data_IF_993013403572
#
_entry.id   IF_993013403572
#
_cell.length_a   1.000
_cell.length_b   1.000
_cell.length_c   1.000
_cell.angle_alpha   90.00
_cell.angle_beta   90.00
_cell.angle_gamma   90.00
#
_symmetry.space_group_name_H-M   'P 1'
#
loop_
_entity.id
_entity.type
_entity.pdbx_description
1 polymer ?
#
# COMPACT_ATOMS: atom_id res chain seq x y z
N UNK A 1 -12.56 28.76 4.01
CA UNK A 1 -11.91 27.96 4.98
C UNK A 1 -11.17 26.87 4.70
N UNK A 2 -10.30 27.12 4.38
CA UNK A 2 -8.73 25.87 3.52
C UNK A 2 -8.12 25.99 5.03
N UNK A 3 -7.41 24.84 5.57
CA UNK A 3 -6.42 24.45 6.42
C UNK A 3 -5.11 24.93 6.02
N UNK A 4 -4.65 25.69 5.97
CA UNK A 4 -3.00 25.74 5.58
C UNK A 4 -2.19 24.44 6.14
N UNK A 5 -1.93 23.54 4.50
CA UNK A 5 -0.69 23.00 4.79
C UNK A 5 0.48 23.81 5.83
N UNK A 6 0.71 23.08 6.82
CA UNK A 6 1.88 23.31 7.64
C UNK A 6 2.95 22.44 7.25
N UNK A 7 3.78 22.92 5.94
CA UNK A 7 5.00 22.65 5.72
C UNK A 7 6.16 22.85 6.51
N UNK A 8 6.27 21.73 7.41
CA UNK A 8 7.10 21.70 8.44
C UNK A 8 8.44 22.18 7.49
N UNK A 9 8.92 23.37 7.74
CA UNK A 9 10.20 23.74 6.89
C UNK A 9 11.50 22.32 7.83
N UNK A 10 11.67 21.28 7.47
CA UNK A 10 12.95 20.55 8.15
C UNK A 10 14.20 21.53 7.52
N UNK A 11 14.68 21.66 8.95
CA UNK A 11 15.91 22.49 8.68
C UNK A 11 17.19 21.87 8.43
N UNK A 12 17.29 21.70 7.50
CA UNK A 12 18.93 20.81 6.74
C UNK A 12 19.65 21.48 6.52
N UNK A 13 20.24 21.69 7.68
CA UNK A 13 21.77 22.31 7.77
C UNK A 13 22.53 21.29 7.79
N UNK A 14 23.65 21.45 6.32
CA UNK A 14 24.51 20.12 5.93
C UNK A 14 25.64 20.56 6.74
N UNK A 15 25.78 21.57 7.27
CA UNK A 15 27.32 21.47 8.65
C UNK A 15 26.86 20.42 9.44
N UNK A 16 25.89 20.98 10.31
CA UNK A 16 25.56 20.55 11.44
C UNK A 16 25.66 18.89 11.38
N UNK A 17 25.11 18.21 10.31
CA UNK A 17 25.03 16.85 9.48
C UNK A 17 26.35 16.51 9.45
N UNK A 18 27.32 16.96 8.85
CA UNK A 18 28.91 16.63 8.50
C UNK A 18 29.31 16.41 9.87
N UNK A 19 28.84 17.86 10.69
CA UNK A 19 29.66 18.02 12.17
C UNK A 19 29.20 16.43 13.15
N UNK A 20 28.14 15.36 12.82
CA UNK A 20 27.69 14.77 13.31
C UNK A 20 26.74 15.43 14.61
N UNK A 21 26.09 16.52 14.65
CA UNK A 21 25.74 17.45 15.50
C UNK A 21 24.12 17.25 15.53
N UNK A 22 23.33 16.49 13.91
CA UNK A 22 22.37 16.70 13.80
C UNK A 22 22.48 14.94 13.14
N UNK A 23 21.38 14.24 13.34
CA UNK A 23 21.32 12.89 12.19
C UNK A 23 21.13 13.43 10.95
N UNK A 24 21.84 12.62 10.56
CA UNK A 24 21.46 12.86 8.76
C UNK A 24 19.86 12.32 8.37
N UNK A 25 18.76 13.57 7.94
CA UNK A 25 17.65 12.79 7.67
C UNK A 25 17.51 11.67 6.81
N UNK A 26 17.27 10.57 7.81
CA UNK A 26 16.58 9.58 7.09
C UNK A 26 15.37 9.90 5.85
N UNK A 27 15.64 9.65 4.68
CA UNK A 27 14.75 9.64 3.80
C UNK A 27 13.61 8.93 4.40
N UNK A 28 12.37 9.82 4.68
CA UNK A 28 11.08 9.51 4.90
C UNK A 28 10.53 7.99 4.36
N UNK A 29 11.09 6.82 5.24
CA UNK A 29 10.79 5.42 4.96
C UNK A 29 9.79 5.86 4.15
N UNK A 30 9.95 4.70 2.75
CA UNK A 30 9.55 4.84 1.50
C UNK A 30 8.28 4.00 2.00
N UNK A 31 6.70 5.05 2.24
CA UNK A 31 5.44 4.44 2.55
C UNK A 31 4.54 3.83 1.48
N UNK A 32 4.52 2.57 1.36
CA UNK A 32 4.79 1.82 0.09
C UNK A 32 3.25 1.63 -0.30
N UNK A 33 2.25 2.07 0.94
CA UNK A 33 1.01 1.72 0.58
C UNK A 33 0.61 3.04 0.66
N UNK A 34 0.87 4.35 0.86
CA UNK A 34 0.75 5.84 0.48
C UNK A 34 1.41 6.05 -1.39
N UNK A 35 2.11 5.29 -1.86
CA UNK A 35 2.60 5.58 -3.37
C UNK A 35 1.48 4.26 -3.62
N UNK A 36 1.31 3.14 -3.77
CA UNK A 36 0.25 2.60 -4.21
C UNK A 36 -0.59 3.20 -4.64
N UNK A 37 -1.53 3.70 -3.25
CA UNK A 37 -2.75 4.82 -3.50
C UNK A 37 -2.98 5.78 -4.03
N UNK A 38 -1.52 6.41 -4.14
CA UNK A 38 -1.31 7.76 -5.64
C UNK A 38 -1.18 7.28 -6.68
N UNK A 39 -0.69 5.75 -6.74
CA UNK A 39 -0.89 5.22 -8.36
C UNK A 39 -2.10 4.75 -8.53
N UNK A 40 -3.32 4.65 -8.00
CA UNK A 40 -4.83 4.33 -8.52
C UNK A 40 -5.09 4.89 -9.52
N UNK A 41 -5.79 4.80 -10.40
CA UNK A 41 -6.33 5.52 -11.51
C UNK A 41 -7.51 5.63 -11.34
N UNK A 42 -8.17 6.76 -11.80
CA UNK A 42 -9.98 6.78 -11.93
C UNK A 42 -10.64 5.08 -12.49
N UNK A 43 -11.23 4.66 -12.14
CA UNK A 43 -11.83 3.48 -12.96
C UNK A 43 -10.99 2.24 -12.06
N UNK A 44 -10.19 2.49 -11.12
CA UNK A 44 -9.97 1.17 -10.48
C UNK A 44 -9.96 1.40 -9.19
N UNK A 45 -10.17 -0.05 -8.74
CA UNK A 45 -10.45 -0.09 -7.39
C UNK A 45 -9.42 -0.98 -6.73
N UNK A 46 -8.90 -0.23 -5.64
CA UNK A 46 -7.99 -1.00 -4.52
C UNK A 46 -8.46 -1.84 -3.45
N UNK A 47 -7.85 -3.13 -3.42
CA UNK A 47 -7.92 -4.04 -2.81
C UNK A 47 -6.73 -4.04 -1.56
N UNK A 48 -7.03 -4.38 -0.37
CA UNK A 48 -6.09 -4.31 0.31
C UNK A 48 -6.01 -5.15 1.67
N UNK A 49 -4.80 -5.63 1.72
CA UNK A 49 -5.00 -7.34 2.84
C UNK A 49 -3.90 -6.20 4.04
N UNK A 50 -4.39 -5.94 5.25
CA UNK A 50 -3.69 -5.89 6.37
C UNK A 50 -2.82 -6.45 7.21
N UNK A 51 -2.83 -7.85 7.09
CA UNK A 51 -2.57 -8.78 8.13
C UNK A 51 -0.93 -8.97 7.21
N UNK A 52 -0.14 -10.09 8.01
CA UNK A 52 0.62 -10.47 7.66
C UNK A 52 0.68 -11.77 7.01
N UNK A 53 1.10 -12.39 5.42
CA UNK A 53 0.81 -13.62 5.41
C UNK A 53 1.98 -14.02 4.54
N UNK A 54 1.85 -15.08 3.89
CA UNK A 54 3.41 -15.45 3.09
C UNK A 54 2.67 -15.28 1.63
N UNK A 55 1.70 -15.08 1.21
CA UNK A 55 1.29 -14.94 0.03
C UNK A 55 -0.52 -14.81 0.04
N UNK A 56 -1.04 -13.43 -0.88
CA UNK A 56 -2.33 -12.92 -1.11
C UNK A 56 -2.63 -13.34 -2.03
N UNK A 57 -3.91 -13.55 -2.75
CA UNK A 57 -4.86 -13.25 -3.85
C UNK A 57 -6.16 -13.43 -3.98
N UNK A 58 -6.71 -12.39 -4.58
CA UNK A 58 -8.02 -12.13 -4.49
C UNK A 58 -8.70 -12.43 -5.54
N UNK A 59 -10.14 -12.79 -5.65
CA UNK A 59 -11.25 -13.44 -6.89
C UNK A 59 -11.93 -13.07 -6.83
N UNK A 60 -12.84 -12.63 -7.71
CA UNK A 60 -14.33 -12.43 -7.80
C UNK A 60 -15.12 -12.12 -9.15
N UNK A 61 -16.42 -11.70 -8.84
CA UNK A 61 -17.06 -12.17 -10.09
C UNK A 61 -17.07 -11.24 -11.12
N UNK A 62 -15.94 -9.95 -11.28
CA UNK A 62 -15.17 -9.58 -12.07
C UNK A 62 -14.05 -10.36 -13.53
N UNK A 63 -13.97 -11.24 -12.80
CA UNK A 63 -13.08 -12.49 -13.83
C UNK A 63 -13.24 -13.60 -13.56
N UNK A 64 -14.60 -14.25 -13.19
CA UNK A 64 -14.80 -15.27 -13.50
C UNK A 64 -14.09 -16.24 -12.16
N UNK A 65 -13.71 -15.54 -10.83
CA UNK A 65 -13.77 -16.02 -10.16
C UNK A 65 -11.96 -16.52 -10.12
N UNK A 66 -10.75 -15.78 -11.21
CA UNK A 66 -9.89 -15.78 -11.47
C UNK A 66 -9.21 -15.71 -10.42
N UNK A 67 -7.77 -16.28 -9.70
CA UNK A 67 -6.89 -15.50 -9.03
C UNK A 67 -5.86 -14.68 -9.33
N UNK A 68 -6.07 -13.14 -8.83
CA UNK A 68 -4.98 -11.99 -9.09
C UNK A 68 -4.42 -12.06 -7.59
N UNK A 69 -2.71 -12.62 -7.84
CA UNK A 69 -1.88 -12.11 -6.96
C UNK A 69 -1.72 -11.00 -6.80
N UNK A 70 -1.73 -10.88 -5.18
CA UNK A 70 -1.53 -9.17 -4.41
C UNK A 70 -0.20 -8.99 -4.18
N UNK A 71 0.69 -7.59 -4.42
CA UNK A 71 1.88 -7.31 -4.32
C UNK A 71 2.14 -7.25 -3.12
N UNK A 72 3.35 -7.44 -2.36
CA UNK A 72 3.42 -7.36 -0.63
C UNK A 72 3.92 -5.61 -0.46
N UNK A 73 3.77 -4.89 0.61
CA UNK A 73 3.98 -4.32 0.94
C UNK A 73 4.84 -4.42 2.20
N UNK A 74 5.20 -5.38 2.60
CA UNK A 74 6.09 -5.25 3.49
C UNK A 74 5.00 -6.14 5.14
N UNK A 75 5.15 -5.13 6.15
CA UNK A 75 4.47 -5.26 7.28
C UNK A 75 3.02 -3.85 7.08
N UNK A 76 2.77 -3.73 6.03
CA UNK A 76 1.69 -2.85 5.78
C UNK A 76 0.88 -3.86 4.32
N UNK A 77 1.02 -5.12 4.57
CA UNK A 77 0.20 -6.40 4.17
C UNK A 77 0.46 -6.34 2.69
N UNK A 78 -0.89 -6.74 2.02
CA UNK A 78 -0.97 -7.08 0.64
C UNK A 78 -1.53 -6.15 -0.33
N UNK A 79 -0.79 -5.46 -1.34
CA UNK A 79 -2.03 -4.88 -2.26
C UNK A 79 -2.00 -4.86 -3.88
N UNK A 80 -3.44 -5.07 -4.62
CA UNK A 80 -3.61 -4.71 -5.46
C UNK A 80 -4.98 -3.81 -6.18
N UNK A 81 -4.33 -3.20 -7.64
CA UNK A 81 -5.63 -2.37 -8.35
C UNK A 81 -6.08 -3.11 -9.62
N UNK A 82 -7.62 -3.45 -9.18
CA UNK A 82 -8.01 -3.64 -10.46
C UNK A 82 -8.89 -2.75 -11.03
N UNK A 83 -8.75 -2.59 -12.99
CA UNK A 83 -9.81 -1.92 -13.48
C UNK A 83 -10.74 -2.31 -13.69
N UNK A 84 -12.28 -1.69 -13.20
CA UNK A 84 -13.52 -1.89 -13.04
C UNK A 84 -14.79 -1.25 -13.13
N UNK A 85 -15.15 -1.65 -14.19
CA UNK A 85 -16.62 -0.43 -14.05
C UNK A 85 -17.65 -0.24 -13.39
N UNK A 86 -18.28 0.59 -12.98
CA UNK A 86 -19.59 0.64 -11.71
C UNK A 86 -20.09 -0.58 -11.66
N UNK A 87 -20.34 -0.89 -10.89
CA UNK A 87 -21.16 -2.22 -10.07
C UNK A 87 -21.44 -3.11 -9.03
N UNK A 88 -21.92 -3.88 -8.14
CA UNK A 88 -22.13 -4.65 -7.47
C UNK A 88 -21.21 -6.13 -8.20
N UNK A 89 -20.28 -5.87 -7.14
CA UNK A 89 -19.26 -7.75 -7.05
C UNK A 89 -19.10 -7.74 -5.91
N UNK A 90 -19.14 -9.25 -6.42
CA UNK A 90 -18.60 -10.40 -5.08
C UNK A 90 -17.04 -10.56 -5.14
N UNK A 91 -16.28 -10.87 -4.04
CA UNK A 91 -15.07 -10.84 -3.87
C UNK A 91 -14.58 -12.03 -2.54
N UNK A 92 -13.64 -12.45 -2.59
CA UNK A 92 -12.55 -13.32 -1.96
C UNK A 92 -11.20 -13.15 -1.76
N UNK A 93 -10.58 -13.17 -0.76
CA UNK A 93 -9.15 -13.19 -0.93
C UNK A 93 -8.91 -14.80 -0.31
N UNK A 94 -7.86 -15.39 -0.77
CA UNK A 94 -7.05 -16.35 -0.90
C UNK A 94 -5.88 -16.02 0.15
N UNK A 95 -5.64 -16.56 1.17
CA UNK A 95 -4.57 -15.68 2.42
C UNK A 95 -3.72 -17.29 2.52
N UNK A 96 -2.77 -17.40 2.03
CA UNK A 96 -2.17 -18.61 2.24
C UNK A 96 -1.24 -18.43 3.53
N UNK A 97 -1.22 -18.93 5.33
CA UNK A 97 -0.38 -18.68 6.22
C UNK A 97 0.76 -20.28 6.55
N UNK A 98 1.12 -19.95 7.57
CA UNK A 98 2.15 -20.83 7.96
C UNK A 98 1.37 -21.99 8.32
N UNK A 99 -0.65 -21.82 8.76
CA UNK A 99 -0.76 -23.10 9.12
C UNK A 99 -1.44 -23.48 8.19
N UNK A 100 -1.56 -23.33 6.87
CA UNK A 100 -2.25 -23.65 5.63
C UNK A 100 -2.77 -22.37 5.08
N UNK A 101 -3.05 -22.87 4.06
CA UNK A 101 -4.53 -21.88 3.11
C UNK A 101 -5.86 -21.46 3.75
N UNK A 102 -6.36 -20.96 3.80
CA UNK A 102 -7.27 -19.90 4.20
C UNK A 102 -8.18 -19.60 3.11
N UNK A 103 -9.30 -20.13 2.90
CA UNK A 103 -10.14 -19.13 1.80
C UNK A 103 -11.64 -18.79 2.86
#
# INVERSE_FOLDING_TARGET
INPKFNLVKVDFDPELIQLGLKPKPTPPVEDKLEKFKASVKPGETMFHWKTPALAVAVKGSWNDWKQVPMVSIGKQGFVVKIAMDPGRYYFKFLVATTDGAQS
#
